data_IF_300378511031
#
_entry.id   IF_300378511031
#
_cell.length_a   1.000
_cell.length_b   1.000
_cell.length_c   1.000
_cell.angle_alpha   90.00
_cell.angle_beta   90.00
_cell.angle_gamma   90.00
#
_symmetry.space_group_name_H-M   'P 1'
#
loop_
_entity.id
_entity.type
_entity.pdbx_description
1 polymer ?
#
# COMPACT_ATOMS: atom_id res chain seq x y z
N UNK A 1 40.84 -17.22 2.94
CA UNK A 1 39.68 -16.81 3.54
C UNK A 1 39.43 -15.89 2.06
N UNK A 2 38.66 -15.82 1.61
CA UNK A 2 38.37 -14.64 0.25
C UNK A 2 37.94 -13.48 1.38
N UNK A 3 38.98 -12.20 1.11
CA UNK A 3 38.20 -11.34 1.51
C UNK A 3 37.72 -10.52 0.90
N UNK A 4 37.30 -10.94 -0.39
CA UNK A 4 36.32 -10.13 -1.36
C UNK A 4 34.93 -10.02 -1.02
N UNK A 5 34.41 -8.64 -0.69
CA UNK A 5 33.04 -8.29 0.13
C UNK A 5 32.38 -8.36 -1.62
N UNK A 6 31.29 -8.67 -1.73
CA UNK A 6 30.16 -8.37 -2.98
C UNK A 6 29.84 -6.95 -2.18
N UNK A 7 29.41 -6.31 -3.29
CA UNK A 7 29.34 -4.64 -3.46
C UNK A 7 27.99 -4.38 -2.76
N UNK A 8 27.20 -3.51 -2.74
CA UNK A 8 25.54 -3.44 -2.40
C UNK A 8 24.65 -4.19 -2.88
N UNK A 9 24.12 -5.83 -2.47
CA UNK A 9 22.60 -6.67 -3.15
C UNK A 9 22.07 -5.39 -3.57
N UNK A 10 21.84 -5.53 -4.67
CA UNK A 10 20.62 -5.13 -5.98
C UNK A 10 19.46 -5.99 -5.59
N UNK A 11 18.08 -5.58 -5.17
CA UNK A 11 16.96 -6.20 -5.36
C UNK A 11 16.44 -6.09 -7.12
N UNK A 12 16.65 -7.01 -7.66
CA UNK A 12 16.04 -7.22 -9.41
C UNK A 12 14.57 -7.98 -8.89
N UNK A 13 13.81 -7.94 -8.28
CA UNK A 13 12.46 -8.49 -8.23
C UNK A 13 11.41 -7.72 -7.78
N UNK A 14 9.60 -8.03 -7.95
CA UNK A 14 8.88 -6.87 -8.49
C UNK A 14 8.36 -6.10 -6.83
N UNK A 15 9.13 -6.16 -6.12
CA UNK A 15 9.49 -5.87 -4.93
C UNK A 15 9.52 -6.80 -3.56
N UNK A 16 10.47 -6.27 -2.78
CA UNK A 16 10.89 -4.43 -2.09
C UNK A 16 11.97 -4.46 -3.00
N UNK A 17 11.82 -2.65 -3.49
CA UNK A 17 12.97 -1.82 -3.82
C UNK A 17 14.06 -1.60 -3.32
N UNK A 18 15.41 -1.82 -3.43
CA UNK A 18 16.38 -0.49 -2.38
C UNK A 18 16.23 0.44 -2.15
N UNK A 19 15.98 0.79 -0.86
CA UNK A 19 15.58 1.77 0.09
C UNK A 19 17.34 2.80 0.29
N UNK A 20 16.93 4.16 -0.59
CA UNK A 20 18.40 5.19 -0.77
C UNK A 20 18.80 5.73 1.12
N UNK A 21 19.83 5.56 1.23
CA UNK A 21 20.68 5.76 2.43
C UNK A 21 20.29 6.83 3.05
N UNK A 22 19.95 8.05 2.66
CA UNK A 22 19.12 9.38 3.44
C UNK A 22 17.75 8.47 3.88
N UNK A 23 16.93 7.73 3.48
CA UNK A 23 15.91 7.10 4.00
C UNK A 23 15.87 6.27 5.48
N UNK A 24 17.14 5.26 5.13
CA UNK A 24 17.76 4.57 6.49
C UNK A 24 18.03 4.99 7.33
N UNK A 25 18.50 6.31 6.92
CA UNK A 25 19.43 7.30 8.04
C UNK A 25 18.24 7.97 9.22
N UNK A 26 17.42 8.02 8.15
CA UNK A 26 15.96 8.51 9.13
C UNK A 26 15.28 8.36 9.22
N UNK A 27 14.82 6.87 9.31
CA UNK A 27 13.99 5.83 10.08
C UNK A 27 15.20 5.26 11.30
N UNK A 28 16.49 5.37 11.15
CA UNK A 28 17.48 5.42 12.52
C UNK A 28 17.59 6.22 13.50
N UNK A 29 16.73 7.47 13.37
CA UNK A 29 16.43 8.66 14.25
C UNK A 29 15.89 8.10 15.92
N UNK A 30 15.94 8.15 16.76
CA UNK A 30 14.80 8.21 18.16
C UNK A 30 13.84 8.09 18.07
N UNK A 31 13.18 7.36 18.35
CA UNK A 31 11.48 7.53 18.37
C UNK A 31 10.76 8.80 18.77
N UNK A 32 9.85 9.68 18.14
CA UNK A 32 9.63 10.63 18.46
C UNK A 32 8.14 10.20 19.50
N UNK A 33 7.32 11.44 20.40
CA UNK A 33 6.28 10.81 21.04
C UNK A 33 5.20 11.47 19.76
N UNK A 34 4.66 10.33 19.64
CA UNK A 34 3.20 10.14 18.67
C UNK A 34 1.99 11.28 19.20
N UNK A 35 2.30 11.79 20.46
CA UNK A 35 1.42 13.22 21.10
C UNK A 35 2.25 14.21 20.93
N UNK A 36 3.17 14.41 21.05
CA UNK A 36 4.26 15.26 20.60
C UNK A 36 3.43 16.26 19.55
N UNK A 37 4.53 17.58 19.87
CA UNK A 37 4.11 18.87 18.53
C UNK A 37 4.80 18.35 17.05
N UNK A 38 5.64 17.20 17.57
CA UNK A 38 6.64 17.20 16.16
C UNK A 38 6.36 16.01 15.45
N UNK A 39 5.03 15.47 16.06
CA UNK A 39 4.54 13.88 15.33
C UNK A 39 3.51 14.85 14.52
N UNK A 40 2.95 15.54 15.25
CA UNK A 40 1.98 16.33 14.38
C UNK A 40 2.38 16.66 12.95
N UNK A 41 3.27 18.01 13.23
CA UNK A 41 4.29 18.09 12.18
C UNK A 41 4.67 17.63 10.92
N UNK A 42 5.34 16.57 11.32
CA UNK A 42 5.60 15.66 10.03
C UNK A 42 4.09 15.00 9.53
N UNK A 43 3.69 14.43 9.97
CA UNK A 43 2.53 14.20 9.83
C UNK A 43 1.31 14.85 8.88
N UNK A 44 1.49 16.05 8.87
CA UNK A 44 0.97 17.26 8.05
C UNK A 44 1.63 17.09 6.95
N UNK A 45 2.92 17.42 6.90
CA UNK A 45 4.15 17.79 5.89
C UNK A 45 3.81 16.28 5.07
N UNK A 46 3.98 14.71 5.51
CA UNK A 46 3.72 13.95 4.87
C UNK A 46 2.09 13.96 4.20
N UNK A 47 1.04 14.17 4.91
CA UNK A 47 -0.09 13.97 4.52
C UNK A 47 -0.61 15.04 2.93
N UNK A 48 -0.02 16.17 3.26
CA UNK A 48 0.12 17.24 1.94
C UNK A 48 1.35 16.67 0.99
N UNK A 49 2.03 16.19 1.19
CA UNK A 49 2.83 16.02 0.53
C UNK A 49 2.40 14.51 -0.79
N UNK A 50 1.78 13.46 0.26
CA UNK A 50 0.99 12.39 -0.68
C UNK A 50 0.02 13.25 -1.92
N UNK A 51 -0.82 13.56 -0.94
CA UNK A 51 -1.88 14.71 -2.63
C UNK A 51 -1.03 14.99 -3.56
N UNK A 52 0.31 15.34 -3.84
CA UNK A 52 0.76 15.46 -4.59
C UNK A 52 0.97 14.34 -5.62
N UNK A 53 1.55 13.45 -4.79
CA UNK A 53 1.62 11.69 -5.65
C UNK A 53 0.90 11.40 -6.03
N UNK A 54 -0.54 11.28 -5.66
CA UNK A 54 -1.66 11.19 -5.71
C UNK A 54 -2.59 11.93 -7.08
N UNK A 55 -2.25 13.39 -6.77
CA UNK A 55 -2.52 14.47 -7.41
C UNK A 55 -3.90 13.94 -7.09
N UNK A 56 -4.31 14.45 -6.02
CA UNK A 56 -6.02 14.44 -5.33
C UNK A 56 -5.68 15.86 -4.95
N UNK A 57 -7.14 16.56 -4.60
CA UNK A 57 -7.22 17.76 -3.61
C UNK A 57 -8.24 16.71 -2.51
N UNK A 58 -8.87 15.49 -2.58
CA UNK A 58 -9.82 15.43 -1.42
C UNK A 58 -8.06 14.73 -0.40
N UNK A 59 -9.24 14.31 0.94
CA UNK A 59 -8.02 13.71 2.07
C UNK A 59 -7.76 12.58 1.61
N UNK A 60 -6.28 12.63 1.93
CA UNK A 60 -4.94 10.91 2.15
C UNK A 60 -5.78 10.60 3.70
N UNK A 61 -5.69 9.44 3.67
CA UNK A 61 -5.61 8.62 5.25
C UNK A 61 -4.22 7.46 4.37
N UNK A 62 -3.56 7.55 5.88
CA UNK A 62 -2.29 6.94 6.35
C UNK A 62 -2.28 5.64 7.06
N UNK A 63 -2.43 4.22 6.80
CA UNK A 63 -3.01 3.10 7.80
C UNK A 63 -1.40 2.71 8.05
N UNK A 64 -0.71 2.59 9.33
CA UNK A 64 0.21 1.81 9.65
C UNK A 64 0.16 0.04 9.28
N UNK A 65 -0.01 -0.68 7.67
CA UNK A 65 0.15 -0.87 7.06
C UNK A 65 0.90 -1.62 6.14
N UNK A 66 0.89 -2.75 5.70
CA UNK A 66 0.98 -2.95 4.21
C UNK A 66 0.26 -2.76 3.11
N UNK A 67 0.15 -2.48 1.80
CA UNK A 67 -0.52 -2.22 0.69
C UNK A 67 -2.16 -3.47 0.68
N UNK A 68 -1.62 -4.65 1.35
CA UNK A 68 -2.85 -5.39 1.71
C UNK A 68 -4.26 -5.33 2.40
N UNK A 69 -3.71 -4.25 3.81
CA UNK A 69 -4.19 -3.82 4.72
C UNK A 69 -5.08 -2.90 4.13
N UNK A 70 -4.39 -1.65 3.13
CA UNK A 70 -5.50 -0.68 2.46
C UNK A 70 -5.94 -1.00 1.86
N UNK A 71 -6.20 -2.58 1.54
CA UNK A 71 -7.65 -2.99 0.61
C UNK A 71 -8.47 -3.15 1.74
N UNK A 72 -8.23 -3.88 2.74
CA UNK A 72 -8.75 -4.17 3.88
C UNK A 72 -9.70 -2.86 4.05
N UNK A 73 -9.06 -1.90 4.96
CA UNK A 73 -9.70 -1.07 5.25
C UNK A 73 -10.28 -0.17 4.28
N UNK A 74 -10.04 0.03 2.93
CA UNK A 74 -10.91 0.55 1.77
C UNK A 74 -12.57 -0.09 1.62
N UNK A 75 -12.27 -1.35 1.58
CA UNK A 75 -13.41 -2.08 1.94
C UNK A 75 -14.50 -2.16 3.00
N UNK A 76 -13.42 -2.30 4.24
CA UNK A 76 -14.43 -2.74 5.31
C UNK A 76 -14.86 -1.01 5.63
N UNK A 77 -14.60 -0.17 5.45
CA UNK A 77 -14.86 1.49 5.68
C UNK A 77 -15.49 2.05 4.81
N UNK A 78 -16.26 1.58 3.55
CA UNK A 78 -16.83 2.19 1.98
C UNK A 78 -18.05 1.51 1.98
N UNK A 79 -18.35 0.14 2.68
CA UNK A 79 -19.06 -0.62 2.33
C UNK A 79 -19.71 -2.16 3.35
N UNK A 80 -20.80 -2.34 3.04
CA UNK A 80 -21.42 -3.26 4.34
C UNK A 80 -21.91 -4.49 3.41
N UNK A 81 -21.93 -5.94 4.03
CA UNK A 81 -22.32 -6.88 3.76
C UNK A 81 -23.58 -6.91 2.68
N UNK A 82 -23.21 -7.82 1.46
CA UNK A 82 -24.68 -7.79 1.16
C UNK A 82 -24.27 -6.40 -0.16
N UNK A 83 -23.44 -5.79 -0.41
CA UNK A 83 -23.62 -4.66 -0.87
C UNK A 83 -22.44 -4.73 -2.10
N UNK A 84 -23.15 -4.94 -3.82
CA UNK A 84 -22.48 -5.28 -5.03
C UNK A 84 -21.06 -3.93 -5.38
N UNK A 85 -20.49 -5.64 -5.19
CA UNK A 85 -19.34 -4.58 -6.07
C UNK A 85 -18.66 -5.44 -7.35
N UNK A 86 -18.27 -4.32 -8.76
CA UNK A 86 -18.12 -4.99 -10.11
C UNK A 86 -16.17 -5.40 -9.87
N UNK A 87 -16.01 -6.07 -10.22
CA UNK A 87 -14.54 -6.22 -10.17
C UNK A 87 -14.39 -7.00 -11.61
N UNK A 88 -12.92 -6.74 -12.02
CA UNK A 88 -12.43 -7.17 -12.91
C UNK A 88 -11.05 -8.15 -12.56
N UNK A 89 -11.25 -9.46 -13.41
CA UNK A 89 -9.96 -10.21 -13.25
C UNK A 89 -9.08 -9.64 -14.00
N UNK A 90 -7.58 -9.22 -13.54
CA UNK A 90 -6.68 -8.95 -14.01
C UNK A 90 -5.39 -9.61 -13.26
N UNK A 91 -5.00 -10.48 -12.84
CA UNK A 91 -4.31 -11.25 -12.36
C UNK A 91 -3.92 -11.28 -10.98
N UNK A 92 -3.19 -11.52 -10.03
CA UNK A 92 -2.99 -12.77 -8.89
C UNK A 92 -4.05 -11.40 -7.84
N UNK A 93 -3.25 -10.69 -7.84
CA UNK A 93 -3.49 -9.25 -7.04
C UNK A 93 -5.65 -9.51 -6.97
N UNK A 94 -5.81 -8.97 -8.47
CA UNK A 94 -7.46 -8.72 -8.42
C UNK A 94 -8.17 -10.14 -7.77
N UNK A 95 -7.63 -11.76 -8.11
CA UNK A 95 -7.87 -12.89 -7.34
C UNK A 95 -7.88 -12.34 -5.61
N UNK A 96 -6.80 -11.97 -5.09
CA UNK A 96 -6.68 -12.13 -3.66
C UNK A 96 -8.12 -10.84 -3.36
N UNK A 97 -8.01 -9.99 -3.86
CA UNK A 97 -9.02 -8.85 -3.50
C UNK A 97 -10.64 -9.22 -3.90
N UNK A 98 -10.72 -9.94 -4.54
CA UNK A 98 -12.18 -10.53 -4.99
C UNK A 98 -12.28 -11.48 -3.52
N UNK A 99 -11.53 -12.73 -3.56
CA UNK A 99 -11.35 -13.45 -2.10
C UNK A 99 -11.94 -12.75 -0.41
N UNK A 100 -11.00 -11.44 -0.97
CA UNK A 100 -10.91 -10.64 0.19
C UNK A 100 -12.72 -10.22 0.67
N UNK A 101 -13.06 -9.86 -0.27
CA UNK A 101 -14.52 -8.57 -0.92
C UNK A 101 -15.54 -10.00 -0.24
N UNK A 102 -15.18 -11.10 -0.98
CA UNK A 102 -16.02 -12.37 -0.41
C UNK A 102 -16.38 -12.72 0.92
N UNK A 103 -15.49 -13.22 1.79
CA UNK A 103 -15.30 -13.48 3.21
C UNK A 103 -15.66 -12.13 3.89
N UNK A 104 -15.66 -10.61 3.71
CA UNK A 104 -17.04 -9.93 3.72
C UNK A 104 -17.75 -9.78 3.88
N UNK A 105 -18.40 -10.65 2.96
CA UNK A 105 -20.10 -10.64 1.82
C UNK A 105 -20.50 -9.86 1.28
N UNK A 106 -19.88 -9.01 0.76
CA UNK A 106 -19.57 -8.31 -0.49
C UNK A 106 -20.19 -9.37 -1.52
N UNK A 107 -21.01 -9.18 -2.24
CA UNK A 107 -22.11 -9.33 -3.89
C UNK A 107 -20.88 -9.24 -5.01
N UNK A 108 -19.84 -9.95 -5.00
CA UNK A 108 -19.00 -9.34 -6.02
C UNK A 108 -19.45 -10.00 -7.80
N UNK A 109 -19.47 -9.26 -8.35
CA UNK A 109 -19.61 -9.55 -9.86
C UNK A 109 -17.87 -9.68 -10.60
N UNK A 110 -17.56 -10.72 -10.79
CA UNK A 110 -16.36 -10.85 -11.22
C UNK A 110 -16.02 -11.23 -13.21
N UNK A 111 -15.45 -10.16 -13.14
CA UNK A 111 -15.76 -10.21 -14.89
C UNK A 111 -14.50 -11.13 -15.11
N UNK A 112 -14.59 -11.88 -15.62
CA UNK A 112 -13.31 -13.07 -16.49
C UNK A 112 -12.65 -12.06 -17.40
N UNK A 113 -10.99 -12.04 -17.47
CA UNK A 113 -10.92 -11.85 -18.56
C UNK A 113 -9.12 -12.82 -18.86
N UNK A 114 -8.38 -12.36 -19.82
CA UNK A 114 -7.20 -12.85 -19.30
C UNK A 114 -6.34 -11.46 -19.33
N UNK A 115 -5.25 -12.02 -18.53
CA UNK A 115 -3.97 -11.44 -17.79
C UNK A 115 -2.93 -10.79 -18.65
N UNK A 116 -3.24 -11.19 -19.65
CA UNK A 116 -2.30 -10.78 -21.27
C UNK A 116 -2.49 -9.22 -21.56
N UNK A 117 -4.07 -9.00 -21.47
CA UNK A 117 -4.74 -7.46 -22.18
C UNK A 117 -5.09 -6.75 -20.91
N UNK A 118 -5.22 -5.31 -20.46
CA UNK A 118 -5.84 -4.61 -20.24
C UNK A 118 -7.19 -4.58 -20.43
N UNK A 119 -7.94 -3.89 -19.29
CA UNK A 119 -9.52 -3.88 -19.04
C UNK A 119 -9.77 -2.41 -19.98
#
# INVERSE_FOLDING_TARGET
>A
MSTYKAGRHFLQIPGPSNVPDRILHAIAHPTIDHRGPGFGKISEEVLIGSRRIFRTSGPVVIFPTSGTGAWEASLLNTLNPGDKVLMFETGHFATLWYKMAQKFGLEVDFVPTNWRHGV
#
